data_IF_071228815795
#
_entry.id   IF_071228815795
#
_cell.length_a   1.000
_cell.length_b   1.000
_cell.length_c   1.000
_cell.angle_alpha   90.00
_cell.angle_beta   90.00
_cell.angle_gamma   90.00
#
_symmetry.space_group_name_H-M   'P 1'
#
loop_
_entity.id
_entity.type
_entity.pdbx_description
1 polymer ?
#
# COMPACT_ATOMS: atom_id res chain seq x y z
N UNK A 1 -3.77 10.06 28.80
CA UNK A 1 -4.27 8.99 28.02
C UNK A 1 -4.34 9.36 26.46
N UNK A 2 -3.19 9.18 25.40
CA UNK A 2 -3.73 10.48 24.14
C UNK A 2 -4.69 9.29 23.35
N UNK A 3 -5.40 9.83 22.96
CA UNK A 3 -6.47 8.90 22.16
C UNK A 3 -5.60 8.92 20.42
N UNK A 4 -4.94 8.00 20.24
CA UNK A 4 -4.03 7.72 19.03
C UNK A 4 -4.25 6.73 18.45
N UNK A 5 -5.33 6.82 17.75
CA UNK A 5 -6.15 6.22 16.85
C UNK A 5 -6.80 7.46 15.76
N UNK A 6 -6.56 8.33 14.93
CA UNK A 6 -7.85 9.51 14.36
C UNK A 6 -8.15 8.47 13.09
N UNK A 7 -9.20 9.01 12.86
CA UNK A 7 -9.57 8.21 11.40
C UNK A 7 -8.98 7.96 10.21
N UNK A 8 -8.18 6.92 10.08
CA UNK A 8 -7.80 6.22 9.05
C UNK A 8 -8.00 5.09 8.28
N UNK A 9 -8.01 5.75 6.91
CA UNK A 9 -8.52 4.62 6.00
C UNK A 9 -6.95 3.46 5.26
N UNK A 10 -7.55 2.45 5.58
CA UNK A 10 -6.53 1.22 5.15
C UNK A 10 -6.62 1.17 3.78
N UNK A 11 -6.02 0.83 2.61
CA UNK A 11 -6.02 0.65 1.02
C UNK A 11 -4.92 -0.86 1.12
N UNK A 12 -5.48 -1.85 0.88
CA UNK A 12 -4.48 -3.35 0.40
C UNK A 12 -5.08 -3.23 -0.87
N UNK A 13 -3.82 -3.02 -1.82
CA UNK A 13 -3.94 -3.39 -3.12
C UNK A 13 -3.34 -4.87 -4.03
N UNK A 14 -3.96 -5.84 -4.31
CA UNK A 14 -3.65 -6.70 -5.30
C UNK A 14 -3.67 -6.73 -6.27
N UNK A 15 -3.33 -7.78 -7.82
CA UNK A 15 -3.65 -7.72 -8.80
C UNK A 15 -5.20 -8.06 -8.75
N UNK A 16 -5.93 -9.13 -7.75
CA UNK A 16 -7.12 -9.50 -8.18
C UNK A 16 -8.08 -8.88 -7.17
N UNK A 17 -7.74 -7.87 -6.08
CA UNK A 17 -8.72 -7.44 -5.20
C UNK A 17 -8.19 -6.40 -4.81
N UNK A 18 -9.02 -5.23 -4.52
CA UNK A 18 -8.49 -3.88 -3.48
C UNK A 18 -9.62 -3.78 -2.40
N UNK A 19 -8.76 -3.76 -1.54
CA UNK A 19 -9.66 -3.75 0.24
C UNK A 19 -9.42 -2.28 0.81
N UNK A 20 -10.47 -2.09 1.32
CA UNK A 20 -10.98 -0.76 1.74
C UNK A 20 -11.11 -0.98 3.51
N UNK A 21 -10.70 -0.56 4.58
CA UNK A 21 -10.43 -0.83 5.77
C UNK A 21 -10.59 0.45 6.78
N UNK A 22 -11.82 0.30 7.22
CA UNK A 22 -11.68 1.40 8.94
C UNK A 22 -11.75 0.65 9.98
N UNK A 23 -11.36 1.29 11.05
CA UNK A 23 -11.50 0.62 12.47
C UNK A 23 -12.51 2.04 12.64
N UNK A 24 -13.40 1.08 13.45
CA UNK A 24 -14.75 1.74 14.26
C UNK A 24 -14.17 1.84 15.79
N UNK A 25 -13.34 3.05 16.13
CA UNK A 25 -12.61 3.21 17.75
C UNK A 25 -14.30 3.67 18.48
N UNK A 26 -15.44 3.82 18.16
CA UNK A 26 -16.32 4.11 18.95
C UNK A 26 -17.21 2.75 19.46
N UNK A 27 -17.62 1.92 18.49
CA UNK A 27 -18.09 0.42 18.02
C UNK A 27 -16.75 -0.79 19.09
N UNK A 28 -15.64 -0.23 19.20
CA UNK A 28 -14.65 -0.84 20.14
C UNK A 28 -14.84 -2.57 19.68
N UNK A 29 -14.15 -2.90 18.21
CA UNK A 29 -13.60 -4.25 18.09
C UNK A 29 -14.12 -4.59 16.39
N UNK A 30 -14.67 -3.67 16.14
CA UNK A 30 -15.36 -4.00 14.43
C UNK A 30 -14.36 -3.75 13.59
N UNK A 31 -13.83 -4.20 12.86
CA UNK A 31 -13.04 -3.51 11.30
C UNK A 31 -13.95 -3.56 10.40
N UNK A 32 -14.55 -2.29 10.16
CA UNK A 32 -15.47 -2.61 8.59
C UNK A 32 -14.40 -2.20 7.63
N UNK A 33 -15.24 -3.40 6.65
CA UNK A 33 -14.08 -3.68 5.26
C UNK A 33 -15.06 -3.62 4.04
N UNK A 34 -14.41 -3.10 2.96
CA UNK A 34 -14.80 -3.64 1.73
C UNK A 34 -14.29 -3.93 0.48
N UNK A 35 -14.25 -5.40 -0.03
CA UNK A 35 -13.65 -5.89 -1.20
C UNK A 35 -14.04 -5.10 -2.71
N UNK A 36 -13.15 -4.77 -3.13
CA UNK A 36 -13.75 -4.65 -4.63
C UNK A 36 -12.56 -5.25 -5.42
N UNK A 37 -13.34 -6.20 -6.31
CA UNK A 37 -12.86 -7.32 -7.21
C UNK A 37 -12.01 -6.59 -8.28
N UNK A 38 -10.96 -6.51 -8.76
CA UNK A 38 -9.67 -6.17 -10.07
C UNK A 38 -10.71 -6.85 -10.79
N UNK A 39 -11.37 -5.68 -12.10
CA UNK A 39 -11.98 -5.81 -13.11
C UNK A 39 -11.02 -6.57 -13.85
N UNK A 40 -10.83 -7.45 -14.99
CA UNK A 40 -9.20 -7.84 -15.81
C UNK A 40 -9.23 -6.94 -16.83
N UNK A 41 -10.24 -6.39 -17.82
CA UNK A 41 -10.53 -5.51 -19.01
C UNK A 41 -10.08 -4.15 -18.63
N UNK A 42 -9.78 -3.68 -17.65
CA UNK A 42 -9.15 -2.36 -17.33
C UNK A 42 -8.14 -2.45 -16.93
N UNK A 43 -7.05 -1.14 -16.40
CA UNK A 43 -5.98 -1.15 -16.13
C UNK A 43 -6.18 -1.25 -14.24
N UNK A 44 -5.13 -1.55 -13.65
CA UNK A 44 -5.13 -1.73 -11.83
C UNK A 44 -5.79 -0.44 -11.55
N UNK A 45 -4.79 0.75 -12.18
CA UNK A 45 -5.30 2.24 -11.92
C UNK A 45 -6.39 2.53 -11.92
N UNK A 46 -7.13 2.55 -13.34
CA UNK A 46 -8.88 2.67 -13.62
C UNK A 46 -9.39 1.57 -12.37
N UNK A 47 -9.60 0.46 -11.65
CA UNK A 47 -9.96 -0.25 -11.38
C UNK A 47 -9.91 0.68 -9.89
N UNK A 48 -8.66 0.83 -9.51
CA UNK A 48 -8.74 1.72 -8.28
C UNK A 48 -9.27 2.93 -8.18
N UNK A 49 -9.14 3.62 -9.18
CA UNK A 49 -9.71 4.57 -9.66
C UNK A 49 -11.53 4.98 -9.12
N UNK A 50 -12.04 3.75 -10.17
CA UNK A 50 -13.24 3.47 -9.91
C UNK A 50 -14.33 3.28 -8.10
N UNK A 51 -13.08 2.00 -7.65
CA UNK A 51 -13.44 1.78 -6.56
C UNK A 51 -13.40 2.77 -5.46
N UNK A 52 -12.45 3.79 -5.18
CA UNK A 52 -12.43 5.33 -4.97
C UNK A 52 -14.03 5.78 -4.65
N UNK A 53 -14.32 6.01 -5.76
CA UNK A 53 -15.38 6.31 -6.33
C UNK A 53 -16.78 5.53 -5.49
N UNK A 54 -16.59 4.48 -5.64
CA UNK A 54 -18.05 3.90 -5.40
C UNK A 54 -18.02 3.31 -3.82
N UNK A 55 -16.84 3.32 -2.78
CA UNK A 55 -17.03 2.35 -1.86
C UNK A 55 -17.17 3.57 -0.98
N UNK A 56 -17.81 3.56 0.08
CA UNK A 56 -18.64 4.01 1.36
C UNK A 56 -17.92 4.24 2.05
N UNK A 57 -16.56 3.40 2.11
CA UNK A 57 -15.70 3.70 3.41
C UNK A 57 -14.72 4.92 2.85
N UNK A 58 -14.58 5.35 1.31
CA UNK A 58 -13.65 6.17 1.04
C UNK A 58 -14.01 7.57 1.42
N UNK A 59 -15.39 7.66 1.76
CA UNK A 59 -15.99 8.95 1.82
C UNK A 59 -15.88 9.40 3.36
N UNK A 60 -15.67 10.72 3.38
CA UNK A 60 -15.22 11.32 4.62
C UNK A 60 -14.13 11.85 4.73
N UNK A 61 -13.27 12.70 5.75
CA UNK A 61 -12.40 13.10 5.68
C UNK A 61 -11.42 12.00 6.53
N UNK A 62 -10.00 11.36 6.22
CA UNK A 62 -8.91 10.71 6.89
C UNK A 62 -7.94 11.45 7.40
N UNK A 63 -7.56 11.37 8.68
CA UNK A 63 -6.23 11.99 9.29
C UNK A 63 -4.78 11.46 8.03
N UNK A 64 -4.92 10.06 7.83
CA UNK A 64 -4.38 9.17 7.43
C UNK A 64 -4.86 8.24 6.47
N UNK A 65 -4.32 7.95 4.88
CA UNK A 65 -4.35 6.63 4.47
C UNK A 65 -2.95 6.00 4.53
N UNK A 66 -3.57 4.85 4.73
CA UNK A 66 -2.21 3.85 4.59
C UNK A 66 -2.39 2.81 3.47
N UNK A 67 -1.70 2.86 2.55
CA UNK A 67 -1.66 2.08 1.73
C UNK A 67 -1.00 0.69 1.39
N UNK A 68 -0.60 -0.62 1.48
CA UNK A 68 -0.71 -1.34 1.34
C UNK A 68 -0.43 -2.21 0.05
N UNK A 69 1.31 -2.38 -0.60
CA UNK A 69 1.04 -3.07 -1.59
C UNK A 69 1.33 -4.41 -1.50
N UNK A 70 0.32 -5.20 -2.04
CA UNK A 70 0.49 -7.15 -2.18
C UNK A 70 1.84 -7.38 -3.61
N UNK A 71 2.96 -7.62 -3.26
CA UNK A 71 3.79 -7.91 -4.15
C UNK A 71 5.17 -8.03 -3.63
N UNK A 72 6.28 -8.55 -4.70
CA UNK A 72 7.15 -8.98 -4.31
C UNK A 72 7.97 -8.20 -3.06
N UNK A 73 8.78 -8.64 -1.97
CA UNK A 73 9.78 -7.73 -1.19
C UNK A 73 11.20 -7.96 -0.98
N UNK A 74 12.00 -7.32 -0.74
CA UNK A 74 13.16 -7.62 -0.51
C UNK A 74 13.86 -7.04 0.75
N UNK A 75 13.85 -7.69 1.79
CA UNK A 75 14.13 -7.90 3.09
C UNK A 75 15.48 -7.31 3.28
N UNK A 76 16.22 -5.59 3.83
CA UNK A 76 17.48 -5.88 3.81
C UNK A 76 18.01 -5.32 5.36
N UNK A 77 19.35 -5.72 5.68
CA UNK A 77 19.55 -5.60 7.12
C UNK A 77 20.15 -4.02 7.30
N UNK A 78 19.52 -3.47 8.33
CA UNK A 78 19.41 -1.84 8.36
C UNK A 78 21.17 -1.39 8.17
N UNK A 79 22.17 -2.07 8.44
CA UNK A 79 23.36 -2.31 8.80
C UNK A 79 23.93 -2.30 6.95
N UNK A 80 23.59 -2.95 6.33
CA UNK A 80 23.28 -2.92 5.01
C UNK A 80 22.54 -2.23 3.83
N UNK A 81 22.14 -1.03 4.24
CA UNK A 81 20.90 -0.10 3.55
C UNK A 81 21.18 1.02 3.16
N UNK A 82 21.40 1.32 1.72
CA UNK A 82 22.45 2.87 1.35
C UNK A 82 20.82 2.85 0.02
N UNK A 83 20.10 3.87 0.71
CA UNK A 83 19.29 4.58 -0.03
C UNK A 83 19.33 4.79 -1.66
N UNK A 84 20.59 5.33 -1.84
CA UNK A 84 20.80 5.31 -3.24
C UNK A 84 20.98 3.72 -4.15
N UNK A 85 20.84 2.69 -3.40
CA UNK A 85 21.45 1.29 -3.68
C UNK A 85 19.72 0.74 -4.02
N UNK A 86 18.80 1.44 -3.18
CA UNK A 86 17.56 1.17 -3.51
C UNK A 86 17.00 -0.13 -4.44
N UNK A 87 16.50 1.45 -5.50
CA UNK A 87 16.23 0.44 -6.88
C UNK A 87 17.19 -0.92 -7.29
N UNK A 88 18.35 -0.55 -7.40
CA UNK A 88 19.17 -1.65 -7.82
C UNK A 88 18.95 -3.11 -6.98
N UNK A 89 18.99 -2.89 -6.06
CA UNK A 89 18.88 -4.12 -4.92
C UNK A 89 17.43 -4.51 -5.47
N UNK A 90 16.30 -3.73 -5.43
CA UNK A 90 15.48 -4.49 -5.47
C UNK A 90 15.32 -5.08 -6.99
N UNK A 91 15.57 -4.44 -8.03
CA UNK A 91 15.90 -5.06 -9.23
C UNK A 91 16.61 -6.01 -9.65
N UNK A 92 17.56 -6.36 -8.54
CA UNK A 92 18.80 -7.23 -8.54
C UNK A 92 17.60 -8.78 -8.29
N UNK A 93 16.68 -8.52 -7.49
CA UNK A 93 16.13 -9.49 -6.75
C UNK A 93 15.01 -10.00 -7.63
N UNK A 94 14.32 -8.85 -8.28
CA UNK A 94 13.04 -9.05 -9.01
C UNK A 94 13.12 -8.32 -10.45
N UNK A 95 13.00 -9.00 -11.55
CA UNK A 95 13.23 -8.72 -12.83
C UNK A 95 11.48 -7.68 -13.17
N UNK A 96 11.76 -6.91 -13.47
CA UNK A 96 10.73 -6.13 -13.61
C UNK A 96 11.14 -4.65 -14.96
N UNK A 97 9.49 -4.43 -15.36
CA UNK A 97 9.90 -2.97 -16.05
C UNK A 97 10.58 -1.54 -15.00
N UNK A 98 11.73 -1.13 -15.07
CA UNK A 98 12.10 -0.45 -14.07
C UNK A 98 12.03 1.06 -14.33
N UNK A 99 11.06 1.11 -15.87
CA UNK A 99 10.41 2.67 -16.42
C UNK A 99 9.17 2.81 -15.80
N UNK A 100 8.17 1.61 -15.43
CA UNK A 100 6.96 1.33 -14.89
C UNK A 100 7.18 1.35 -13.47
N UNK A 101 7.63 0.62 -12.65
CA UNK A 101 7.87 0.30 -11.09
C UNK A 101 9.01 1.67 -10.28
N UNK A 102 8.28 1.68 -9.43
CA UNK A 102 8.39 2.74 -8.77
C UNK A 102 9.07 1.80 -7.45
N UNK A 103 10.47 2.08 -6.79
CA UNK A 103 10.59 1.07 -5.57
C UNK A 103 10.50 2.35 -4.21
N UNK A 104 9.92 1.89 -3.42
CA UNK A 104 9.64 1.93 -1.93
C UNK A 104 10.21 1.16 -0.74
N UNK A 105 10.46 2.04 0.15
CA UNK A 105 10.97 1.12 1.63
C UNK A 105 10.29 1.64 2.71
N UNK A 106 9.98 0.83 3.34
CA UNK A 106 9.72 1.07 5.06
C UNK A 106 10.68 0.56 5.83
N UNK A 107 10.69 1.30 7.24
CA UNK A 107 11.81 0.91 7.96
C UNK A 107 11.27 0.05 8.89
N UNK A 108 11.77 -1.62 9.72
CA UNK A 108 11.18 -2.17 10.40
C UNK A 108 12.10 -2.28 11.71
N UNK A 109 11.88 -1.43 12.51
CA UNK A 109 12.99 -1.31 13.34
C UNK A 109 13.03 -2.59 14.19
N UNK A 110 11.60 -3.16 14.18
CA UNK A 110 12.12 -4.25 15.71
C UNK A 110 12.88 -5.24 14.54
N UNK A 111 13.15 -5.56 13.65
CA UNK A 111 13.88 -6.48 12.81
C UNK A 111 15.40 -5.50 12.36
N UNK A 112 15.20 -4.51 12.90
CA UNK A 112 16.68 -3.90 12.46
C UNK A 112 16.74 -3.92 11.12
N UNK A 113 15.72 -3.75 10.11
CA UNK A 113 15.70 -4.41 9.16
C UNK A 113 14.81 -3.10 7.91
N UNK A 114 15.06 -3.24 6.75
CA UNK A 114 14.40 -1.93 5.85
C UNK A 114 13.61 -2.88 4.87
N UNK A 115 12.03 -2.68 4.27
CA UNK A 115 11.63 -3.53 3.38
C UNK A 115 11.79 -2.89 2.55
N UNK A 116 12.20 -3.14 1.48
CA UNK A 116 11.99 -2.88 -0.08
C UNK A 116 11.01 -3.50 -0.79
N UNK A 117 9.66 -2.64 -1.53
CA UNK A 117 8.64 -3.39 -2.64
C UNK A 117 8.26 -2.23 -3.79
N UNK A 118 7.81 -2.71 -4.63
CA UNK A 118 7.33 -1.56 -5.18
C UNK A 118 6.05 -2.00 -5.88
N UNK A 119 5.57 -0.41 -6.67
CA UNK A 119 4.33 -0.26 -6.97
C UNK A 119 3.99 0.17 -8.47
N UNK A 120 3.30 0.21 -9.20
CA UNK A 120 3.03 0.77 -10.87
C UNK A 120 3.17 2.15 -10.19
N UNK A 121 3.80 3.51 -11.41
CA UNK A 121 3.92 4.87 -11.22
C UNK A 121 2.63 5.18 -11.54
N UNK A 122 1.85 4.60 -12.28
CA UNK A 122 0.31 4.71 -12.82
C UNK A 122 -0.27 4.66 -11.47
N UNK A 123 -0.62 3.34 -10.40
CA UNK A 123 -1.11 2.99 -8.92
C UNK A 123 -0.82 4.61 -8.22
N UNK A 124 0.50 4.72 -8.32
CA UNK A 124 1.23 6.40 -7.24
C UNK A 124 0.26 7.09 -7.64
N UNK A 125 -0.07 7.90 -8.64
CA UNK A 125 -0.75 8.80 -9.06
C UNK A 125 -2.14 9.14 -9.31
N UNK A 126 -2.75 7.64 -8.62
CA UNK A 126 -3.95 7.41 -8.91
C UNK A 126 -4.82 7.80 -7.00
N UNK A 127 -3.80 7.83 -6.28
CA UNK A 127 -4.24 7.68 -4.85
C UNK A 127 -3.44 8.83 -4.32
#
# INVERSE_FOLDING_TARGET
>A
MKLGDSDTLYIRISDSEVIFARYDHLRRQTVNYVVYKVKPDISLNANIHEAVGRVTLTRGDFNYVRVLMEGPATLVPLSEFEEDLTEDLYFFNFSGNRRRLRVFYDTLPHLNAVLLFAADKDVCHTL
#
